data_IF_725419562588
#
_entry.id   IF_725419562588
#
_cell.length_a   1.000
_cell.length_b   1.000
_cell.length_c   1.000
_cell.angle_alpha   90.00
_cell.angle_beta   90.00
_cell.angle_gamma   90.00
#
_symmetry.space_group_name_H-M   'P 1'
#
loop_
_entity.id
_entity.type
_entity.pdbx_description
1 polymer ?
#
# COMPACT_ATOMS: atom_id res chain seq x y z
N UNK A 1 21.90 -14.77 -98.15
CA UNK A 1 22.79 -14.59 -97.34
C UNK A 1 23.45 -13.54 -96.57
N UNK A 2 23.36 -13.94 -95.28
CA UNK A 2 23.66 -13.09 -93.96
C UNK A 2 23.79 -11.79 -93.90
N UNK A 3 22.73 -11.14 -93.08
CA UNK A 3 22.86 -10.05 -92.25
C UNK A 3 24.16 -9.08 -92.21
N UNK A 4 23.71 -7.73 -92.17
CA UNK A 4 24.40 -6.45 -91.33
C UNK A 4 23.27 -6.04 -90.49
N UNK A 5 23.88 -5.84 -89.22
CA UNK A 5 22.85 -5.35 -87.79
C UNK A 5 23.01 -3.95 -88.08
N UNK A 6 22.08 -2.96 -88.23
CA UNK A 6 21.60 -1.60 -88.08
C UNK A 6 20.98 -1.08 -86.75
N UNK A 7 21.47 -0.37 -85.92
CA UNK A 7 21.65 0.17 -84.78
C UNK A 7 20.18 1.22 -85.18
N UNK A 8 18.69 1.29 -84.40
CA UNK A 8 18.48 2.72 -84.40
C UNK A 8 17.68 2.91 -82.97
N UNK A 9 17.50 3.81 -82.33
CA UNK A 9 16.50 4.34 -81.11
C UNK A 9 15.52 5.07 -81.89
N UNK A 10 14.63 4.12 -80.87
CA UNK A 10 13.19 4.73 -81.21
C UNK A 10 12.60 4.98 -79.90
N UNK A 11 11.98 6.07 -79.16
CA UNK A 11 11.47 6.60 -78.06
C UNK A 11 10.07 5.70 -77.87
N UNK A 12 9.68 5.13 -77.60
CA UNK A 12 8.18 4.92 -76.81
C UNK A 12 7.16 5.21 -75.55
N UNK A 13 6.78 6.33 -76.17
CA UNK A 13 5.66 6.73 -75.22
C UNK A 13 4.74 5.81 -74.33
N UNK A 14 4.71 5.61 -73.23
CA UNK A 14 3.87 4.72 -72.58
C UNK A 14 3.05 5.18 -71.94
N UNK A 15 1.77 6.10 -71.61
CA UNK A 15 0.73 6.61 -71.11
C UNK A 15 0.53 6.16 -69.64
N UNK A 16 1.01 6.87 -68.59
CA UNK A 16 0.71 6.56 -67.24
C UNK A 16 -0.62 6.60 -66.73
N UNK A 17 -1.54 5.61 -66.77
CA UNK A 17 -2.77 5.88 -66.00
C UNK A 17 -2.65 5.78 -64.60
N UNK A 18 -2.97 7.28 -64.25
CA UNK A 18 -2.75 7.74 -62.37
C UNK A 18 -4.50 7.05 -62.06
N UNK A 19 -4.03 5.73 -61.70
CA UNK A 19 -5.12 5.59 -60.73
C UNK A 19 -5.30 6.20 -59.12
N UNK A 20 -6.01 7.35 -59.17
CA UNK A 20 -6.16 7.77 -58.19
C UNK A 20 -6.16 7.05 -56.43
N UNK A 21 -5.33 6.57 -55.89
CA UNK A 21 -5.62 5.98 -54.66
C UNK A 21 -5.89 7.65 -53.82
N UNK A 22 -7.31 7.79 -53.46
CA UNK A 22 -7.25 8.66 -52.50
C UNK A 22 -6.67 8.12 -51.12
N UNK A 23 -5.48 8.90 -50.54
CA UNK A 23 -5.28 8.47 -49.18
C UNK A 23 -6.73 8.97 -48.68
N UNK A 24 -6.82 7.50 -47.65
CA UNK A 24 -8.37 7.87 -46.81
C UNK A 24 -7.55 8.21 -45.57
N UNK A 25 -8.30 9.46 -45.75
CA UNK A 25 -7.82 10.78 -44.17
C UNK A 25 -8.56 9.65 -43.62
N UNK A 26 -7.42 9.18 -42.77
CA UNK A 26 -8.23 8.66 -41.38
C UNK A 26 -9.24 10.25 -40.13
N UNK A 27 -10.29 10.16 -40.47
CA UNK A 27 -10.83 11.22 -39.22
C UNK A 27 -9.85 11.17 -38.36
N UNK A 28 -9.72 12.40 -37.96
CA UNK A 28 -9.40 12.63 -36.59
C UNK A 28 -10.25 12.29 -35.47
N UNK A 29 -9.63 11.21 -34.52
CA UNK A 29 -10.65 10.73 -33.82
C UNK A 29 -11.38 11.79 -32.57
N UNK A 30 -12.69 11.72 -32.78
CA UNK A 30 -13.72 12.65 -32.13
C UNK A 30 -13.05 12.72 -30.28
N UNK A 31 -12.47 13.97 -30.04
CA UNK A 31 -12.01 14.15 -29.04
C UNK A 31 -13.41 14.64 -27.75
N UNK A 32 -13.45 13.76 -27.03
CA UNK A 32 -14.62 13.75 -25.90
C UNK A 32 -14.05 14.81 -24.71
N UNK A 33 -14.90 15.74 -24.00
CA UNK A 33 -13.90 15.96 -22.77
C UNK A 33 -14.07 14.69 -21.51
N UNK A 34 -13.30 15.01 -21.04
CA UNK A 34 -12.92 14.34 -19.35
C UNK A 34 -12.98 14.93 -18.41
N UNK A 35 -13.03 13.90 -17.22
CA UNK A 35 -13.03 15.00 -15.88
C UNK A 35 -12.13 13.94 -15.14
N UNK A 36 -11.01 13.87 -13.97
CA UNK A 36 -11.33 12.87 -13.14
C UNK A 36 -12.01 12.92 -11.74
N UNK A 37 -12.35 11.44 -11.18
CA UNK A 37 -13.37 11.72 -10.33
C UNK A 37 -12.62 12.23 -8.73
N UNK A 38 -13.67 12.80 -8.40
CA UNK A 38 -13.55 13.82 -7.08
C UNK A 38 -14.09 12.85 -5.69
N UNK A 39 -13.84 11.09 -6.00
CA UNK A 39 -14.42 10.44 -4.66
C UNK A 39 -13.70 9.50 -4.96
N UNK A 40 -13.40 8.48 -3.72
CA UNK A 40 -12.64 7.23 -3.68
C UNK A 40 -12.86 6.14 -4.82
N UNK A 41 -11.89 6.17 -5.16
CA UNK A 41 -12.06 4.38 -6.12
C UNK A 41 -11.45 3.05 -5.70
N UNK A 42 -11.67 2.09 -5.07
CA UNK A 42 -11.02 1.08 -4.85
C UNK A 42 -10.98 -0.37 -5.81
N UNK A 43 -9.93 -0.78 -5.57
CA UNK A 43 -9.86 -2.36 -6.65
C UNK A 43 -9.95 -3.45 -5.59
N UNK A 44 -10.55 -4.60 -5.15
CA UNK A 44 -10.83 -5.77 -4.71
C UNK A 44 -9.85 -5.04 -3.40
N UNK A 45 -10.33 -3.56 -2.65
CA UNK A 45 -10.06 -3.36 -1.80
C UNK A 45 -9.60 -2.89 -1.71
N UNK A 46 -8.27 -2.52 -2.27
CA UNK A 46 -6.91 -1.45 -2.27
C UNK A 46 -7.50 0.16 -2.87
N UNK A 47 -7.08 0.80 -2.35
CA UNK A 47 -7.59 2.51 -2.56
C UNK A 47 -6.61 3.21 -3.64
N UNK A 48 -7.19 3.51 -4.59
CA UNK A 48 -6.34 4.19 -5.61
C UNK A 48 -6.23 5.43 -5.45
N UNK A 49 -4.84 6.21 -4.92
CA UNK A 49 -4.43 7.15 -5.70
C UNK A 49 -4.62 7.72 -7.48
N UNK A 50 -5.93 8.74 -7.22
CA UNK A 50 -5.98 8.83 -8.61
C UNK A 50 -5.25 10.24 -8.77
N UNK A 51 -5.33 11.19 -7.56
CA UNK A 51 -4.21 12.64 -7.80
C UNK A 51 -3.34 12.30 -8.35
N UNK A 52 -2.38 11.54 -8.43
CA UNK A 52 -0.78 11.05 -8.53
C UNK A 52 -0.94 10.01 -9.14
N UNK A 53 -1.46 9.15 -10.08
CA UNK A 53 -1.55 8.17 -10.73
C UNK A 53 -0.66 8.73 -12.48
N UNK A 54 0.18 8.21 -12.38
CA UNK A 54 0.47 8.44 -14.15
C UNK A 54 -0.67 8.40 -15.15
N UNK A 55 -1.36 7.44 -14.63
CA UNK A 55 -2.87 7.37 -15.76
C UNK A 55 -4.00 7.57 -14.91
N UNK A 56 -4.42 8.54 -14.65
CA UNK A 56 -5.69 8.39 -13.72
C UNK A 56 -6.75 8.39 -14.32
N UNK A 57 -7.65 7.75 -13.34
CA UNK A 57 -8.81 7.75 -13.83
C UNK A 57 -9.44 8.54 -14.36
N UNK A 58 -10.67 8.05 -15.42
CA UNK A 58 -11.56 9.34 -16.25
C UNK A 58 -13.03 9.31 -15.69
N UNK A 59 -13.89 10.37 -15.56
CA UNK A 59 -15.18 10.47 -15.72
C UNK A 59 -15.65 10.96 -16.75
N UNK A 60 -16.54 10.27 -17.95
CA UNK A 60 -17.16 10.46 -19.25
C UNK A 60 -18.35 9.66 -19.30
N UNK A 61 -19.51 11.45 -18.97
CA UNK A 61 -21.28 11.25 -19.23
C UNK A 61 -21.70 10.30 -17.38
N UNK A 62 -20.66 11.08 -16.76
CA UNK A 62 -20.79 9.95 -15.54
C UNK A 62 -20.62 8.73 -15.13
N UNK A 63 -19.57 8.41 -16.39
CA UNK A 63 -18.94 6.81 -16.15
C UNK A 63 -17.31 7.20 -15.29
N UNK A 64 -17.15 6.55 -14.73
CA UNK A 64 -15.65 5.98 -14.34
C UNK A 64 -15.25 5.36 -15.03
N UNK A 65 -13.74 6.06 -15.73
CA UNK A 65 -13.30 4.94 -16.99
C UNK A 65 -11.64 4.76 -16.82
N UNK A 66 -11.41 3.36 -16.34
CA UNK A 66 -10.07 2.46 -15.75
C UNK A 66 -9.08 2.18 -17.35
N UNK A 67 -7.82 2.92 -16.73
CA UNK A 67 -7.13 2.89 -17.73
C UNK A 67 -6.53 1.42 -18.18
N UNK A 68 -6.86 0.13 -18.46
CA UNK A 68 -6.20 -0.94 -19.32
C UNK A 68 -4.75 -0.87 -19.59
N UNK A 69 -3.71 -0.39 -18.29
CA UNK A 69 -2.51 -0.38 -18.36
C UNK A 69 -2.48 -2.07 -17.48
N UNK A 70 -1.37 -2.91 -17.95
CA UNK A 70 -1.09 -4.28 -17.08
C UNK A 70 -1.16 -4.77 -15.87
N UNK A 71 -0.57 -3.35 -15.30
CA UNK A 71 -1.28 -3.01 -13.61
C UNK A 71 -2.73 -3.43 -13.40
N UNK A 72 -3.19 -2.92 -13.70
CA UNK A 72 -5.19 -2.41 -13.40
C UNK A 72 -5.99 -3.58 -14.05
N UNK A 73 -5.12 -4.01 -15.24
CA UNK A 73 -5.67 -5.25 -16.23
C UNK A 73 -5.64 -6.85 -15.36
N UNK A 74 -4.45 -6.63 -14.84
CA UNK A 74 -3.67 -7.64 -13.91
C UNK A 74 -4.78 -7.70 -12.20
N UNK A 75 -5.01 -6.51 -11.74
CA UNK A 75 -5.58 -6.55 -10.71
C UNK A 75 -7.58 -6.21 -10.71
N UNK A 76 -7.72 -6.71 -12.40
CA UNK A 76 -9.13 -6.55 -12.05
C UNK A 76 -9.43 -8.21 -12.80
N UNK A 77 -8.33 -9.32 -13.21
CA UNK A 77 -8.11 -10.48 -13.57
C UNK A 77 -8.39 -10.30 -14.88
N UNK A 78 -7.45 -9.11 -15.69
CA UNK A 78 -7.61 -9.46 -16.82
C UNK A 78 -6.29 -9.78 -17.82
N UNK A 79 -6.16 -10.43 -19.09
CA UNK A 79 -4.83 -10.26 -19.76
C UNK A 79 -5.26 -9.78 -20.88
N UNK A 80 -3.74 -8.33 -21.45
CA UNK A 80 -3.88 -7.92 -22.58
C UNK A 80 -2.95 -8.08 -23.48
N UNK A 81 -3.50 -8.13 -24.76
CA UNK A 81 -2.48 -8.83 -25.92
C UNK A 81 -2.86 -7.35 -26.68
N UNK A 82 -2.04 -7.04 -27.34
CA UNK A 82 -1.78 -5.91 -28.77
C UNK A 82 -0.96 -6.70 -30.03
N UNK A 83 -1.73 -6.26 -30.92
CA UNK A 83 -1.15 -6.29 -32.24
C UNK A 83 -1.45 -5.48 -33.15
N UNK A 84 -0.62 -5.09 -33.97
CA UNK A 84 -1.03 -4.14 -35.18
C UNK A 84 -1.90 -4.24 -35.95
N UNK A 85 -2.41 -5.86 -36.19
CA UNK A 85 -3.18 -5.46 -37.32
C UNK A 85 -4.26 -5.89 -36.71
N UNK A 86 -4.98 -6.39 -35.31
CA UNK A 86 -6.10 -6.76 -34.35
C UNK A 86 -6.19 -5.76 -33.39
N UNK A 87 -5.24 -4.96 -33.45
CA UNK A 87 -5.18 -3.64 -32.05
C UNK A 87 -5.80 -4.79 -31.22
N UNK A 88 -6.33 -3.94 -29.78
CA UNK A 88 -6.47 -4.07 -28.40
C UNK A 88 -6.92 -5.60 -28.13
N UNK A 89 -6.79 -6.90 -27.37
CA UNK A 89 -7.00 -7.49 -26.72
C UNK A 89 -7.30 -7.78 -25.31
N UNK A 90 -8.79 -8.00 -24.52
CA UNK A 90 -8.43 -8.42 -23.03
C UNK A 90 -9.49 -9.58 -23.06
N UNK A 91 -8.69 -10.37 -22.37
CA UNK A 91 -9.41 -11.69 -21.99
C UNK A 91 -9.42 -11.95 -20.40
N UNK A 92 -10.95 -12.26 -19.58
CA UNK A 92 -11.01 -12.53 -18.07
C UNK A 92 -10.28 -13.87 -17.90
N UNK A 93 -9.23 -13.33 -16.82
CA UNK A 93 -8.78 -14.57 -15.99
C UNK A 93 -9.34 -14.48 -15.00
N UNK A 94 -9.34 -15.89 -14.03
CA UNK A 94 -9.88 -16.39 -13.01
C UNK A 94 -8.47 -15.67 -11.50
N UNK A 95 -7.18 -15.30 -12.31
CA UNK A 95 -6.79 -15.01 -10.69
C UNK A 95 -6.39 -13.17 -10.77
N UNK A 96 -6.71 -12.50 -9.87
CA UNK A 96 -6.21 -11.31 -10.05
C UNK A 96 -4.57 -10.90 -8.71
N UNK A 97 -3.78 -10.07 -9.44
CA UNK A 97 -2.64 -9.49 -8.95
C UNK A 97 -2.88 -8.35 -8.05
N UNK A 98 -2.20 -8.41 -7.13
CA UNK A 98 -2.18 -6.85 -6.14
C UNK A 98 -2.44 -5.73 -7.01
N UNK A 99 -3.24 -4.50 -6.86
CA UNK A 99 -3.27 -3.35 -7.10
C UNK A 99 -2.13 -2.76 -7.06
N UNK A 100 -0.46 -2.30 -8.34
CA UNK A 100 0.69 -1.84 -8.47
C UNK A 100 -0.09 -0.48 -9.07
N UNK A 101 0.19 0.65 -8.27
CA UNK A 101 0.35 1.73 -8.51
C UNK A 101 1.53 2.90 -9.32
N UNK A 102 1.35 3.26 -10.13
CA UNK A 102 2.25 3.95 -11.04
C UNK A 102 1.70 5.63 -10.53
N UNK A 103 2.41 5.96 -9.63
CA UNK A 103 2.22 7.21 -9.23
C UNK A 103 3.12 8.19 -9.55
N UNK A 104 3.39 9.57 -9.82
CA UNK A 104 4.32 10.35 -9.96
C UNK A 104 3.88 12.04 -9.07
N UNK A 105 4.72 12.80 -9.21
CA UNK A 105 4.59 13.92 -8.24
C UNK A 105 3.47 14.58 -8.57
N UNK A 106 3.03 14.91 -9.67
CA UNK A 106 2.20 15.78 -10.30
C UNK A 106 0.68 15.64 -9.75
N UNK A 107 0.11 16.62 -9.85
CA UNK A 107 -1.01 16.64 -9.26
C UNK A 107 -2.13 16.45 -10.58
N UNK A 108 -2.99 16.03 -10.44
CA UNK A 108 -4.06 16.12 -11.35
C UNK A 108 -5.09 16.94 -10.97
N UNK A 109 -5.79 17.86 -11.89
CA UNK A 109 -6.67 18.80 -11.18
C UNK A 109 -7.99 19.07 -12.70
N UNK A 110 -9.22 19.13 -12.01
CA UNK A 110 -10.12 19.28 -13.12
C UNK A 110 -10.37 21.08 -13.34
N UNK A 111 -9.22 21.82 -12.62
CA UNK A 111 -8.76 23.31 -13.25
C UNK A 111 -8.78 23.83 -14.39
N UNK A 112 -8.73 22.61 -15.40
CA UNK A 112 -8.15 22.62 -16.73
C UNK A 112 -9.21 21.43 -17.69
N UNK A 113 -9.69 22.36 -18.78
CA UNK A 113 -10.29 21.19 -19.36
C UNK A 113 -9.38 19.99 -19.70
N UNK A 114 -9.58 18.99 -19.91
CA UNK A 114 -9.04 17.22 -20.08
C UNK A 114 -9.87 16.68 -21.33
N UNK A 115 -9.21 16.53 -22.69
CA UNK A 115 -9.99 15.71 -23.11
C UNK A 115 -9.11 14.62 -23.77
N UNK A 116 -9.88 13.20 -24.50
CA UNK A 116 -9.70 11.93 -24.54
C UNK A 116 -10.11 11.92 -26.13
N UNK A 117 -9.56 10.76 -26.83
CA UNK A 117 -9.84 10.36 -28.23
C UNK A 117 -10.80 9.12 -27.82
N UNK A 118 -11.71 8.94 -28.76
CA UNK A 118 -12.14 7.82 -29.17
C UNK A 118 -11.29 6.79 -29.58
N UNK A 119 -11.50 5.70 -28.97
CA UNK A 119 -10.28 4.51 -29.48
C UNK A 119 -9.93 4.19 -30.55
N UNK A 120 -9.59 5.05 -32.09
CA UNK A 120 -9.13 4.75 -33.20
C UNK A 120 -9.20 3.82 -33.83
N UNK A 121 -8.95 2.22 -33.27
CA UNK A 121 -8.13 1.00 -33.34
C UNK A 121 -9.44 -0.42 -33.07
N UNK A 122 -9.22 -1.38 -33.61
CA UNK A 122 -10.11 -2.40 -33.19
C UNK A 122 -9.64 -3.20 -31.56
N UNK A 123 -10.83 -3.15 -30.86
CA UNK A 123 -10.82 -3.57 -29.23
C UNK A 123 -11.67 -4.96 -29.43
N UNK A 124 -11.10 -6.25 -29.14
CA UNK A 124 -11.75 -7.28 -28.95
C UNK A 124 -11.78 -7.53 -27.16
N UNK A 125 -12.82 -8.02 -26.50
CA UNK A 125 -13.31 -8.18 -25.30
C UNK A 125 -13.65 -10.06 -25.41
N UNK A 126 -13.08 -10.60 -24.21
CA UNK A 126 -13.28 -12.14 -24.56
C UNK A 126 -13.36 -12.73 -25.95
N UNK A 127 -12.79 -12.27 -27.06
CA UNK A 127 -13.08 -13.24 -28.26
C UNK A 127 -13.73 -12.45 -29.23
N UNK A 128 -14.32 -11.13 -28.70
CA UNK A 128 -15.96 -10.51 -29.35
C UNK A 128 -15.44 -9.08 -29.88
N UNK A 129 -15.77 -8.64 -30.53
CA UNK A 129 -15.10 -7.26 -31.35
C UNK A 129 -15.75 -6.12 -30.72
N UNK A 130 -15.78 -5.00 -30.28
CA UNK A 130 -16.36 -3.86 -29.64
C UNK A 130 -16.67 -2.99 -30.54
N UNK A 131 -17.96 -2.86 -31.45
CA UNK A 131 -18.42 -1.44 -32.33
C UNK A 131 -17.78 0.01 -31.69
N UNK A 132 -16.97 0.21 -31.06
CA UNK A 132 -17.26 1.63 -30.57
C UNK A 132 -18.02 2.65 -31.04
N UNK A 133 -18.47 2.99 -32.70
CA UNK A 133 -18.95 4.04 -32.56
C UNK A 133 -20.86 3.44 -32.22
N UNK A 134 -20.42 2.30 -32.07
CA UNK A 134 -22.91 2.27 -31.00
C UNK A 134 -22.45 2.20 -29.88
N UNK A 135 -21.26 2.12 -29.14
CA UNK A 135 -21.29 2.28 -27.84
C UNK A 135 -21.77 3.97 -27.23
N UNK A 136 -22.93 3.39 -25.97
CA UNK A 136 -23.11 4.88 -25.55
C UNK A 136 -22.03 5.45 -24.64
N UNK A 137 -21.48 4.54 -24.05
CA UNK A 137 -19.92 5.01 -23.24
C UNK A 137 -18.73 4.29 -24.35
N UNK A 138 -18.34 4.72 -25.33
CA UNK A 138 -17.36 4.45 -26.12
C UNK A 138 -15.69 4.37 -25.59
N UNK A 139 -14.91 2.75 -25.72
CA UNK A 139 -13.64 3.02 -25.68
C UNK A 139 -13.06 4.35 -25.81
N UNK A 140 -12.28 4.90 -24.72
CA UNK A 140 -11.06 5.93 -24.99
C UNK A 140 -10.23 6.02 -24.69
N UNK A 141 -9.18 6.62 -25.60
CA UNK A 141 -7.85 7.02 -25.68
C UNK A 141 -7.16 8.18 -24.96
N UNK A 142 -6.78 7.96 -24.09
CA UNK A 142 -5.71 9.06 -23.42
C UNK A 142 -4.34 8.65 -22.81
N UNK A 143 -3.38 9.36 -23.46
CA UNK A 143 -1.86 9.09 -23.18
C UNK A 143 -1.68 7.69 -23.58
N UNK A 144 -2.46 7.72 -24.67
CA UNK A 144 -1.70 6.16 -25.16
C UNK A 144 -2.19 5.04 -24.90
N UNK A 145 -3.24 4.98 -23.40
CA UNK A 145 -3.92 4.14 -22.93
C UNK A 145 -5.19 3.66 -23.28
N UNK A 146 -5.61 2.19 -23.69
CA UNK A 146 -7.22 2.59 -23.62
C UNK A 146 -7.99 2.37 -22.44
N UNK A 147 -9.17 3.41 -22.58
CA UNK A 147 -9.92 3.19 -21.12
C UNK A 147 -10.85 2.67 -21.09
N UNK A 148 -11.71 1.72 -20.14
CA UNK A 148 -13.19 1.01 -20.51
C UNK A 148 -13.38 1.57 -19.66
N UNK A 149 -14.80 2.19 -20.03
CA UNK A 149 -16.42 2.33 -19.27
C UNK A 149 -16.37 0.93 -17.83
N UNK A 150 -16.67 1.87 -16.38
CA UNK A 150 -17.32 0.55 -15.59
C UNK A 150 -18.80 1.16 -15.80
N UNK A 151 -19.05 0.42 -16.81
CA UNK A 151 -20.09 -0.04 -17.37
C UNK A 151 -20.68 -1.15 -16.99
N UNK A 152 -22.15 -1.22 -16.61
CA UNK A 152 -22.79 -3.00 -16.53
C UNK A 152 -22.37 -4.19 -17.72
N UNK A 153 -22.18 -3.01 -19.12
CA UNK A 153 -21.75 -4.01 -19.69
C UNK A 153 -20.65 -4.48 -19.73
N UNK A 154 -19.24 -3.87 -19.37
CA UNK A 154 -18.41 -4.69 -19.09
C UNK A 154 -18.18 -5.13 -17.61
N UNK A 155 -18.47 -4.60 -16.41
CA UNK A 155 -18.34 -4.80 -15.09
C UNK A 155 -18.91 -6.26 -15.25
N UNK A 156 -20.41 -6.20 -15.31
CA UNK A 156 -20.74 -7.31 -14.99
C UNK A 156 -20.94 -7.87 -16.20
N UNK A 157 -21.34 -7.82 -17.62
CA UNK A 157 -22.10 -9.21 -18.31
C UNK A 157 -20.69 -9.53 -19.29
N UNK A 158 -19.62 -9.05 -19.41
CA UNK A 158 -18.71 -9.28 -20.13
C UNK A 158 -17.34 -9.89 -19.14
N UNK A 159 -17.27 -9.17 -18.28
CA UNK A 159 -16.45 -9.97 -17.17
C UNK A 159 -17.18 -9.94 -15.28
N UNK A 160 -18.14 -10.31 -15.26
CA UNK A 160 -18.93 -10.79 -14.02
C UNK A 160 -18.30 -10.09 -12.69
N UNK A 161 -17.64 -9.14 -12.58
CA UNK A 161 -17.24 -8.40 -11.90
C UNK A 161 -18.44 -7.95 -10.91
N UNK A 162 -18.46 -7.72 -9.47
CA UNK A 162 -19.27 -6.61 -8.69
C UNK A 162 -18.90 -5.25 -8.59
N UNK A 163 -19.92 -4.14 -8.45
CA UNK A 163 -19.56 -2.79 -8.42
C UNK A 163 -19.99 -2.25 -7.43
N UNK A 164 -19.35 -1.46 -6.42
CA UNK A 164 -20.51 -1.04 -5.38
C UNK A 164 -20.30 0.43 -5.26
N UNK A 165 -20.87 1.27 -4.62
CA UNK A 165 -21.20 2.34 -3.87
C UNK A 165 -21.23 2.60 -2.30
N UNK A 166 -20.24 2.85 -1.62
CA UNK A 166 -19.87 3.20 -0.62
C UNK A 166 -20.37 4.48 0.30
N UNK A 167 -21.90 4.53 1.04
CA UNK A 167 -22.10 6.47 1.03
C UNK A 167 -21.44 6.24 2.03
N UNK A 168 -20.71 6.14 2.68
CA UNK A 168 -19.66 6.30 4.17
C UNK A 168 -18.97 6.79 3.79
N UNK A 169 -18.04 6.17 2.86
CA UNK A 169 -16.71 6.32 2.41
C UNK A 169 -17.21 8.06 0.77
N UNK A 170 -18.37 7.56 0.35
CA UNK A 170 -18.57 8.60 -0.25
C UNK A 170 -18.10 8.08 -2.10
N UNK A 171 -17.67 6.64 -2.33
CA UNK A 171 -16.31 6.27 -3.21
C UNK A 171 -17.29 4.56 -4.07
N UNK A 172 -16.10 4.71 -4.92
CA UNK A 172 -16.83 3.62 -5.83
C UNK A 172 -15.93 2.37 -5.80
N UNK A 173 -16.36 1.41 -5.58
CA UNK A 173 -15.74 -0.02 -5.60
C UNK A 173 -15.96 -0.83 -6.27
N UNK A 174 -14.79 -2.04 -7.02
CA UNK A 174 -14.55 -2.56 -8.19
C UNK A 174 -14.09 -4.02 -7.26
N UNK A 175 -14.71 -5.17 -6.98
CA UNK A 175 -14.50 -6.46 -7.13
C UNK A 175 -14.39 -7.71 -8.31
N UNK A 176 -13.25 -7.88 -8.16
CA UNK A 176 -12.94 -8.64 -9.53
C UNK A 176 -12.22 -10.09 -9.51
N UNK A 177 -12.08 -10.11 -8.11
CA UNK A 177 -11.93 -11.48 -7.80
C UNK A 177 -12.00 -11.76 -5.97
N UNK A 178 -13.49 -12.45 -5.88
CA UNK A 178 -13.90 -12.81 -4.60
C UNK A 178 -13.06 -11.45 -3.82
N UNK A 179 -13.95 -10.88 -3.16
CA UNK A 179 -13.42 -9.53 -2.50
C UNK A 179 -13.05 -9.84 -1.13
N UNK A 180 -12.37 -8.50 -0.59
CA UNK A 180 -11.49 -8.73 0.36
C UNK A 180 -10.90 -9.71 0.99
N UNK A 181 -9.15 -9.56 0.11
CA UNK A 181 -8.38 -10.92 0.00
C UNK A 181 -7.50 -10.62 1.39
N UNK A 182 -7.32 -11.65 1.88
CA UNK A 182 -6.21 -11.78 3.46
C UNK A 182 -5.52 -10.83 3.49
N UNK A 183 -4.81 -9.80 2.14
CA UNK A 183 -3.80 -9.16 2.18
C UNK A 183 -4.53 -7.24 2.90
N UNK A 184 -5.46 -7.34 3.28
CA UNK A 184 -5.70 -6.05 4.13
C UNK A 184 -5.91 -6.45 5.58
N UNK A 185 -6.13 -7.34 5.87
CA UNK A 185 -5.85 -7.98 7.83
C UNK A 185 -4.48 -8.29 7.68
N UNK A 186 -3.84 -8.52 6.80
CA UNK A 186 -2.22 -9.04 7.30
C UNK A 186 -1.72 -7.57 6.98
N UNK A 187 -1.74 -6.58 6.55
CA UNK A 187 -1.59 -5.04 6.51
C UNK A 187 -1.99 -4.85 7.39
N UNK A 188 -3.06 -4.64 8.07
CA UNK A 188 -3.44 -3.88 9.29
C UNK A 188 -2.95 -4.59 10.39
N UNK A 189 -2.22 -5.95 10.81
CA UNK A 189 -1.72 -6.50 11.29
C UNK A 189 -0.44 -6.14 11.39
N UNK A 190 0.10 -6.47 9.89
CA UNK A 190 2.02 -5.55 10.08
C UNK A 190 2.17 -4.09 10.62
N UNK A 191 1.28 -3.35 10.15
CA UNK A 191 1.15 -2.33 10.61
C UNK A 191 1.09 -2.17 12.42
N UNK A 192 -0.03 -3.17 13.46
CA UNK A 192 -0.34 -3.32 14.41
C UNK A 192 1.66 -3.38 15.19
N UNK A 193 2.05 -4.33 14.43
CA UNK A 193 3.68 -4.89 14.97
C UNK A 193 4.81 -4.00 14.24
N UNK A 194 4.45 -3.11 13.38
CA UNK A 194 5.36 -1.78 13.08
C UNK A 194 5.23 -0.64 13.86
N UNK A 195 3.91 -0.72 14.79
CA UNK A 195 3.90 0.28 15.76
C UNK A 195 3.74 -0.24 17.02
N UNK A 196 4.79 -1.40 16.99
CA UNK A 196 5.25 -1.96 18.23
C UNK A 196 5.12 -3.05 19.12
N UNK A 197 3.70 -3.35 18.62
CA UNK A 197 2.74 -5.10 18.84
C UNK A 197 2.24 -4.81 20.20
N UNK A 198 1.78 -3.85 20.76
CA UNK A 198 1.03 -4.20 22.07
C UNK A 198 0.03 -4.80 21.83
N UNK A 199 -0.76 -5.35 20.85
CA UNK A 199 -1.83 -6.06 20.46
C UNK A 199 -1.33 -6.67 18.92
N UNK A 200 -1.87 -7.95 18.52
CA UNK A 200 -2.63 -8.99 17.61
C UNK A 200 -3.60 -9.28 17.94
N UNK A 201 -3.90 -9.86 16.35
CA UNK A 201 -5.23 -9.81 16.37
C UNK A 201 -5.63 -11.84 15.01
N UNK A 202 -6.52 -12.12 15.74
CA UNK A 202 -6.28 -14.09 15.21
C UNK A 202 -7.81 -13.97 15.08
N UNK A 203 -8.57 -14.64 14.07
CA UNK A 203 -9.86 -14.84 14.28
C UNK A 203 -10.92 -13.50 15.30
N UNK A 204 -11.29 -14.60 16.23
CA UNK A 204 -12.22 -13.49 16.94
C UNK A 204 -11.54 -13.16 18.36
N UNK A 205 -10.08 -13.36 18.53
CA UNK A 205 -9.26 -13.21 19.40
C UNK A 205 -8.43 -11.81 19.27
N UNK A 206 -8.49 -11.23 20.28
CA UNK A 206 -6.94 -10.09 20.68
C UNK A 206 -6.34 -10.94 21.46
N UNK A 207 -4.87 -10.62 21.45
CA UNK A 207 -3.76 -11.05 22.13
C UNK A 207 -3.26 -9.53 22.27
N UNK A 208 -3.05 -9.29 23.81
CA UNK A 208 -2.50 -8.26 24.05
C UNK A 208 -1.78 -8.33 25.32
N UNK A 209 -0.96 -7.14 25.60
CA UNK A 209 -0.33 -6.94 27.21
C UNK A 209 -1.82 -5.36 27.50
N UNK A 210 -2.31 -5.09 28.24
CA UNK A 210 -4.05 -4.48 28.36
C UNK A 210 -3.11 -3.32 29.05
N UNK A 211 -2.00 -3.26 30.07
CA UNK A 211 -1.92 -2.01 30.98
C UNK A 211 -0.57 -1.78 30.50
N UNK A 212 -0.08 -2.45 29.74
CA UNK A 212 1.50 -1.68 29.75
C UNK A 212 2.21 -0.66 30.45
N UNK A 213 2.29 -1.22 31.89
CA UNK A 213 2.56 -0.27 32.94
C UNK A 213 3.67 -0.95 33.20
N UNK A 214 4.98 -0.02 33.56
CA UNK A 214 6.23 0.20 34.31
C UNK A 214 5.68 -0.82 35.57
N UNK A 215 5.45 -1.20 36.45
CA UNK A 215 4.78 -1.58 37.16
C UNK A 215 3.64 -2.38 37.49
N UNK A 216 4.18 -3.90 38.38
CA UNK A 216 2.93 -4.68 38.27
C UNK A 216 1.24 -4.28 38.64
N UNK A 217 0.55 -4.97 37.83
CA UNK A 217 0.74 -6.64 37.32
C UNK A 217 0.80 -6.67 35.62
N UNK A 218 1.87 -7.23 35.50
CA UNK A 218 1.90 -7.39 33.88
C UNK A 218 1.36 -8.81 33.58
N UNK A 219 0.57 -8.65 32.36
CA UNK A 219 -0.01 -9.66 32.09
C UNK A 219 0.07 -10.02 30.81
N UNK A 220 -0.14 -11.03 30.02
CA UNK A 220 -0.36 -11.01 28.53
C UNK A 220 -1.47 -12.10 28.59
N UNK A 221 -2.81 -11.56 27.93
CA UNK A 221 -4.06 -12.08 27.78
C UNK A 221 -4.59 -12.18 26.37
N UNK A 222 -5.72 -12.69 25.99
CA UNK A 222 -6.38 -12.82 25.39
C UNK A 222 -7.69 -12.61 25.30
N UNK A 223 -8.62 -11.61 24.59
CA UNK A 223 -10.06 -11.34 24.82
C UNK A 223 -10.86 -11.28 23.05
N UNK A 224 -11.92 -11.68 23.69
CA UNK A 224 -12.62 -11.49 22.23
C UNK A 224 -12.91 -10.18 21.96
N UNK A 225 -13.21 -9.93 20.47
CA UNK A 225 -12.96 -8.55 19.99
C UNK A 225 -14.16 -7.85 20.29
N UNK A 226 -15.61 -8.45 20.51
CA UNK A 226 -16.16 -8.08 22.13
C UNK A 226 -16.37 -7.61 23.06
N UNK A 227 -15.02 -7.68 23.52
CA UNK A 227 -14.10 -7.31 24.98
C UNK A 227 -15.01 -8.15 26.19
N UNK A 228 -15.26 -9.53 25.75
CA UNK A 228 -15.92 -10.65 26.52
C UNK A 228 -14.66 -11.35 26.82
N UNK A 229 -14.53 -12.53 27.54
CA UNK A 229 -14.25 -14.03 27.66
C UNK A 229 -12.50 -13.45 27.98
N UNK A 230 -11.98 -12.52 28.71
CA UNK A 230 -10.77 -12.46 28.82
C UNK A 230 -10.09 -13.69 29.81
N UNK A 231 -8.87 -14.09 28.93
CA UNK A 231 -8.02 -15.45 29.71
C UNK A 231 -6.47 -15.02 30.08
N UNK A 232 -6.50 -14.90 30.80
CA UNK A 232 -5.08 -14.49 31.13
C UNK A 232 -4.20 -15.73 30.92
N UNK A 233 -2.91 -15.67 29.97
CA UNK A 233 -1.57 -16.72 29.15
C UNK A 233 -0.80 -16.58 30.17
N UNK A 234 -0.12 -15.34 30.22
CA UNK A 234 1.12 -15.58 31.16
C UNK A 234 0.99 -14.06 32.03
N UNK A 235 2.14 -14.09 33.45
CA UNK A 235 2.21 -12.99 34.08
C UNK A 235 3.39 -11.71 33.28
N UNK A 236 3.69 -12.49 32.00
CA UNK A 236 4.88 -11.66 30.68
C UNK A 236 4.43 -10.12 31.13
N UNK A 237 5.25 -9.40 30.91
CA UNK A 237 5.34 -7.72 30.39
C UNK A 237 5.67 -8.52 28.65
N UNK A 238 4.28 -9.03 28.19
CA UNK A 238 4.61 -9.36 26.74
C UNK A 238 4.58 -8.00 26.27
N UNK A 239 5.36 -7.49 24.67
CA UNK A 239 5.08 -6.38 24.05
C UNK A 239 5.85 -7.34 22.20
N UNK A 240 5.33 -6.20 21.93
CA UNK A 240 5.98 -6.62 20.25
C UNK A 240 5.39 -8.00 19.82
N UNK A 241 3.72 -8.76 20.27
CA UNK A 241 3.57 -9.62 20.07
C UNK A 241 3.09 -9.92 18.29
N UNK A 242 3.76 -11.43 17.81
CA UNK A 242 3.37 -11.59 16.52
C UNK A 242 2.30 -13.17 16.91
N UNK A 243 1.79 -13.18 16.13
CA UNK A 243 1.36 -14.82 15.60
C UNK A 243 1.74 -15.35 14.63
N UNK A 244 2.08 -16.62 14.36
CA UNK A 244 2.45 -17.42 13.82
C UNK A 244 1.56 -19.06 14.10
N UNK A 245 0.55 -19.31 13.33
CA UNK A 245 0.09 -20.30 13.56
C UNK A 245 -0.79 -20.55 15.00
N UNK A 246 -0.69 -21.73 15.79
CA UNK A 246 -1.13 -21.61 16.94
C UNK A 246 0.22 -21.06 17.95
N UNK A 247 1.14 -20.14 17.80
CA UNK A 247 2.27 -19.63 18.90
C UNK A 247 1.88 -17.98 18.50
N UNK A 248 1.99 -17.62 19.86
CA UNK A 248 2.23 -16.45 20.16
C UNK A 248 3.84 -16.53 20.51
N UNK A 249 4.54 -15.13 19.62
CA UNK A 249 5.91 -14.78 19.97
C UNK A 249 5.92 -13.19 20.20
N UNK A 250 6.82 -13.05 21.45
CA UNK A 250 6.71 -11.54 21.45
C UNK A 250 8.11 -11.24 22.47
N UNK A 251 8.36 -10.19 23.17
CA UNK A 251 9.23 -9.95 23.73
C UNK A 251 8.99 -9.66 25.10
N UNK A 252 9.51 -9.91 26.18
CA UNK A 252 9.74 -10.06 27.92
C UNK A 252 10.86 -8.73 27.71
N UNK A 253 10.14 -7.73 28.20
CA UNK A 253 11.33 -6.34 28.65
C UNK A 253 12.21 -7.08 29.75
N UNK A 254 13.39 -6.71 29.15
CA UNK A 254 14.99 -7.16 29.45
C UNK A 254 15.17 -8.38 29.52
N UNK A 255 14.23 -9.86 29.59
CA UNK A 255 14.56 -11.02 29.37
C UNK A 255 14.30 -11.50 27.75
N UNK A 256 14.18 -10.98 27.33
CA UNK A 256 14.35 -11.13 25.52
C UNK A 256 13.19 -11.47 24.91
N UNK A 257 13.51 -12.85 24.08
CA UNK A 257 12.26 -13.30 23.18
C UNK A 257 11.83 -14.78 23.99
N UNK A 258 9.88 -15.03 23.88
CA UNK A 258 9.46 -15.70 23.89
C UNK A 258 8.53 -15.89 23.58
N UNK A 259 8.03 -17.20 23.48
CA UNK A 259 6.91 -18.33 23.17
C UNK A 259 6.33 -18.57 23.52
N UNK A 260 4.65 -18.57 23.37
CA UNK A 260 3.50 -19.39 24.13
C UNK A 260 2.75 -19.71 23.46
N UNK A 261 1.81 -20.93 23.36
CA UNK A 261 0.60 -21.08 22.39
C UNK A 261 -0.31 -20.18 22.28
N UNK A 262 -1.54 -20.41 21.90
CA UNK A 262 -2.09 -19.33 21.82
C UNK A 262 -3.67 -19.77 22.75
N UNK A 263 -3.50 -20.88 23.27
CA UNK A 263 -4.38 -21.55 24.39
C UNK A 263 -3.12 -21.40 25.98
N UNK A 264 -2.34 -20.68 25.47
CA UNK A 264 -1.44 -20.56 27.40
C UNK A 264 -0.44 -21.57 27.69
N UNK A 265 -0.54 -22.38 26.63
CA UNK A 265 0.76 -23.74 27.23
C UNK A 265 2.01 -23.63 26.47
N UNK A 266 2.80 -24.22 26.83
CA UNK A 266 4.09 -25.09 26.51
C UNK A 266 5.34 -23.29 25.84
N UNK A 267 4.58 -22.37 27.27
CA UNK A 267 5.26 -20.87 27.04
C UNK A 267 7.08 -21.48 27.20
N UNK A 268 8.25 -21.15 26.35
CA UNK A 268 9.37 -21.18 26.40
C UNK A 268 10.07 -19.98 25.92
N UNK A 269 11.29 -19.86 26.73
CA UNK A 269 12.27 -18.41 26.08
C UNK A 269 12.83 -19.09 24.85
N UNK A 270 13.25 -18.43 23.82
CA UNK A 270 13.56 -18.56 22.30
C UNK A 270 14.89 -17.46 22.48
N UNK A 271 14.86 -16.42 22.99
CA UNK A 271 16.72 -15.71 23.10
C UNK A 271 16.62 -14.93 24.63
N UNK A 272 17.67 -15.26 25.23
CA UNK A 272 17.69 -14.25 26.80
C UNK A 272 18.47 -12.99 26.11
N UNK A 273 18.29 -12.79 24.93
CA UNK A 273 19.39 -11.21 24.56
C UNK A 273 17.95 -10.26 24.82
N UNK A 274 18.24 -9.13 25.40
CA UNK A 274 17.86 -8.36 25.61
C UNK A 274 17.34 -7.66 24.09
N UNK A 275 15.31 -7.26 23.82
CA UNK A 275 15.38 -7.06 22.46
C UNK A 275 14.20 -6.01 23.02
N UNK A 276 14.20 -4.82 21.83
CA UNK A 276 13.29 -4.16 21.41
C UNK A 276 12.18 -4.68 20.81
N UNK A 277 12.43 -4.66 19.91
CA UNK A 277 10.66 -5.63 18.91
C UNK A 277 11.19 -6.78 18.01
N UNK A 278 10.22 -7.39 17.48
CA UNK A 278 10.83 -8.55 17.13
C UNK A 278 9.56 -8.29 15.79
N UNK A 279 9.70 -9.24 14.47
CA UNK A 279 9.01 -9.24 13.81
C UNK A 279 9.06 -10.78 13.15
N UNK A 280 8.01 -11.85 13.30
CA UNK A 280 7.86 -13.37 12.80
C UNK A 280 7.86 -13.38 11.41
N UNK A 281 8.62 -14.40 10.31
CA UNK A 281 8.08 -14.79 9.02
C UNK A 281 9.06 -15.38 8.67
N UNK A 282 8.59 -16.60 7.98
CA UNK A 282 8.53 -17.96 7.74
C UNK A 282 8.81 -18.53 9.27
N UNK A 283 10.30 -19.18 9.12
CA UNK A 283 10.81 -19.38 10.70
C UNK A 283 11.61 -18.61 11.03
N UNK A 284 11.91 -17.98 10.53
CA UNK A 284 12.66 -16.59 11.29
C UNK A 284 12.14 -15.34 11.84
N UNK A 285 12.37 -15.22 12.90
CA UNK A 285 12.42 -13.95 14.05
C UNK A 285 13.44 -12.86 13.40
N UNK A 286 13.21 -11.73 13.29
CA UNK A 286 14.18 -10.49 13.27
C UNK A 286 14.04 -9.95 14.48
N UNK A 287 14.78 -8.98 14.93
CA UNK A 287 15.15 -8.01 15.79
C UNK A 287 16.08 -6.89 16.07
N UNK A 288 15.58 -5.98 16.82
CA UNK A 288 16.14 -5.54 17.35
C UNK A 288 17.00 -5.88 19.22
N UNK A 289 18.04 -5.97 18.61
CA UNK A 289 19.13 -6.10 19.96
C UNK A 289 19.39 -5.13 20.29
N UNK A 290 19.40 -4.75 22.35
CA UNK A 290 19.62 -3.37 23.08
C UNK A 290 20.72 -3.64 23.92
N UNK A 291 22.06 -3.68 23.30
CA UNK A 291 23.00 -4.14 24.25
C UNK A 291 24.14 -2.53 24.03
N UNK A 292 24.35 -1.79 25.98
CA UNK A 292 24.73 -0.65 25.62
C UNK A 292 24.90 0.30 24.99
N UNK A 293 26.03 1.05 24.35
CA UNK A 293 25.54 1.85 23.28
C UNK A 293 25.22 1.76 22.07
N UNK A 294 25.23 0.63 21.71
CA UNK A 294 24.96 -0.21 20.39
C UNK A 294 23.91 -0.69 20.31
N UNK A 295 22.46 -0.85 19.09
CA UNK A 295 21.50 -1.51 19.16
C UNK A 295 21.97 -2.13 17.52
N UNK A 296 21.85 -3.31 17.41
CA UNK A 296 21.70 -4.06 15.52
C UNK A 296 20.33 -4.84 15.68
N UNK A 297 20.07 -5.12 14.62
CA UNK A 297 19.10 -5.66 14.14
C UNK A 297 19.43 -7.10 13.66
N UNK A 298 18.89 -8.04 14.04
CA UNK A 298 19.80 -9.62 14.29
C UNK A 298 18.27 -10.24 13.37
N UNK A 299 18.20 -11.69 13.22
CA UNK A 299 17.75 -12.60 12.80
C UNK A 299 17.76 -13.72 13.45
N UNK A 300 17.10 -14.85 14.17
CA UNK A 300 17.02 -16.16 14.63
C UNK A 300 15.95 -17.08 14.04
N UNK A 301 16.34 -18.57 14.06
CA UNK A 301 15.18 -19.15 13.59
C UNK A 301 13.84 -18.67 14.90
N UNK A 302 12.70 -19.54 14.68
CA UNK A 302 12.09 -19.57 15.87
C UNK A 302 12.06 -20.79 17.05
N UNK A 303 13.38 -21.44 16.85
CA UNK A 303 13.76 -22.41 17.86
C UNK A 303 14.59 -21.79 18.82
N UNK A 304 15.29 -20.63 18.33
CA UNK A 304 16.63 -20.31 18.89
C UNK A 304 17.94 -20.03 18.62
N UNK A 305 18.07 -21.37 17.28
CA UNK A 305 19.23 -21.42 16.89
C UNK A 305 19.16 -20.32 15.66
N UNK A 306 20.88 -20.47 14.88
CA UNK A 306 21.15 -19.42 13.96
C UNK A 306 21.52 -17.98 14.17
N UNK A 307 21.00 -17.71 15.07
CA UNK A 307 21.18 -16.14 15.47
C UNK A 307 22.71 -15.64 15.17
N UNK A 308 21.77 -14.48 13.91
CA UNK A 308 23.09 -13.91 13.29
C UNK A 308 23.02 -12.36 13.32
N UNK A 309 24.23 -11.21 13.64
CA UNK A 309 23.99 -9.90 13.37
C UNK A 309 23.55 -9.62 11.48
N UNK A 310 22.76 -8.55 11.35
CA UNK A 310 22.75 -7.91 10.12
C UNK A 310 23.13 -6.93 9.94
N UNK A 311 22.88 -5.73 11.12
CA UNK A 311 23.84 -4.65 11.13
C UNK A 311 23.42 -3.91 12.39
N UNK A 312 24.48 -2.79 12.63
CA UNK A 312 24.73 -2.45 13.72
C UNK A 312 24.81 -0.95 13.18
N UNK A 313 24.23 0.20 14.61
CA UNK A 313 24.22 1.28 14.25
C UNK A 313 24.01 1.97 16.06
N UNK A 314 24.21 3.23 16.30
CA UNK A 314 24.49 3.97 17.81
C UNK A 314 22.97 3.03 18.10
N UNK A 315 21.69 3.95 17.60
CA UNK A 315 20.48 3.72 17.86
C UNK A 315 19.72 3.18 16.51
N UNK A 316 18.83 2.36 16.47
CA UNK A 316 17.72 1.85 15.61
C UNK A 316 16.27 2.42 16.66
N UNK A 317 15.30 2.26 15.30
CA UNK A 317 13.85 2.62 16.06
C UNK A 317 13.58 1.43 15.01
N UNK A 318 11.89 1.42 15.64
CA UNK A 318 10.98 0.36 15.04
C UNK A 318 11.01 0.09 13.45
N UNK A 319 11.39 -1.14 13.08
CA UNK A 319 11.18 -1.70 11.89
C UNK A 319 10.15 -2.33 11.00
N UNK A 320 10.09 -2.57 10.12
CA UNK A 320 9.31 -3.29 9.53
C UNK A 320 9.44 -4.33 8.08
N UNK A 321 8.86 -5.17 7.75
CA UNK A 321 9.22 -5.81 7.02
C UNK A 321 8.28 -5.52 5.66
N UNK A 322 8.40 -5.23 4.56
CA UNK A 322 7.60 -5.36 3.12
C UNK A 322 7.97 -5.77 2.21
N UNK A 323 7.44 -6.75 1.40
CA UNK A 323 7.27 -7.50 0.28
C UNK A 323 9.36 -8.07 0.45
N UNK A 324 9.47 -8.66 1.36
CA UNK A 324 10.20 -9.54 1.41
C UNK A 324 11.63 -8.28 1.57
N UNK A 325 11.68 -7.52 2.24
CA UNK A 325 12.77 -6.37 2.76
C UNK A 325 12.71 -6.03 3.87
N UNK A 326 13.71 -5.80 4.87
CA UNK A 326 13.52 -5.11 6.02
C UNK A 326 13.76 -3.54 5.46
N UNK A 327 13.00 -2.91 6.29
CA UNK A 327 13.22 -1.24 6.21
C UNK A 327 13.44 -0.63 7.39
N UNK A 328 14.05 0.02 7.96
CA UNK A 328 14.78 0.04 9.33
C UNK A 328 15.27 1.73 9.34
N UNK A 329 15.09 2.47 10.41
CA UNK A 329 15.73 3.67 11.07
C UNK A 329 16.62 3.67 11.91
N UNK A 330 17.78 4.13 10.85
CA UNK A 330 19.13 3.59 12.19
C UNK A 330 19.71 5.36 12.11
N UNK A 331 20.26 5.54 13.31
CA UNK A 331 21.11 6.67 13.65
C UNK A 331 22.73 6.44 13.67
N UNK A 332 23.59 6.46 12.74
CA UNK A 332 24.92 6.02 12.39
C UNK A 332 26.20 6.95 13.31
N UNK A 333 25.49 7.98 14.07
CA UNK A 333 26.19 8.94 14.88
C UNK A 333 25.54 9.27 15.64
N UNK A 334 26.61 10.06 16.95
CA UNK A 334 25.71 10.54 17.74
C UNK A 334 25.12 12.31 17.64
N UNK A 335 24.09 12.64 18.09
CA UNK A 335 23.61 13.79 17.64
C UNK A 335 23.17 13.98 16.11
N UNK A 336 23.06 13.26 15.60
CA UNK A 336 22.72 13.45 14.15
C UNK A 336 20.98 12.91 13.75
N UNK A 337 19.92 12.74 13.09
CA UNK A 337 18.96 12.36 13.01
C UNK A 337 19.06 10.72 12.38
N UNK A 338 18.37 10.25 12.51
CA UNK A 338 17.90 9.01 12.09
C UNK A 338 18.02 9.05 10.89
N UNK A 339 18.49 8.03 9.79
CA UNK A 339 17.97 8.12 8.09
C UNK A 339 17.22 6.88 8.29
N UNK A 340 16.08 6.39 6.89
CA UNK A 340 15.57 5.29 6.58
C UNK A 340 16.51 4.38 5.72
N UNK A 341 17.04 3.63 5.87
CA UNK A 341 17.18 2.59 4.82
C UNK A 341 16.66 1.11 4.94
N UNK A 342 16.96 0.11 3.62
CA UNK A 342 16.25 -0.82 3.03
C UNK A 342 17.24 -2.17 3.37
N UNK A 343 17.18 -2.84 3.38
CA UNK A 343 18.04 -4.23 2.88
C UNK A 343 17.54 -5.75 2.58
N UNK A 344 18.11 -6.88 2.20
CA UNK A 344 17.51 -7.70 1.79
C UNK A 344 17.48 -8.37 3.64
N UNK A 345 16.18 -9.43 3.41
CA UNK A 345 16.34 -10.64 4.50
C UNK A 345 17.36 -11.39 5.19
N UNK A 346 18.27 -10.93 4.55
CA UNK A 346 20.01 -11.96 4.42
C UNK A 346 20.87 -10.79 5.58
N UNK A 347 20.01 -9.50 5.30
CA UNK A 347 21.50 -8.60 5.61
C UNK A 347 22.21 -7.36 4.75
N UNK A 348 21.84 -8.48 3.24
CA UNK A 348 22.65 -7.84 1.93
C UNK A 348 21.68 -6.43 1.37
N UNK A 349 22.26 -6.30 0.55
CA UNK A 349 22.23 -4.84 -0.42
C UNK A 349 21.69 -3.43 0.56
N UNK A 350 22.29 -3.73 1.46
CA UNK A 350 21.48 -2.36 2.23
C UNK A 350 21.49 -0.96 1.47
N UNK A 351 20.58 -0.36 1.27
CA UNK A 351 20.84 0.75 0.67
C UNK A 351 20.28 1.88 1.53
N UNK A 352 20.72 3.39 2.04
CA UNK A 352 19.75 4.39 2.52
C UNK A 352 18.98 5.04 1.25
N UNK A 353 17.88 5.00 2.14
CA UNK A 353 17.06 5.82 1.35
C UNK A 353 16.43 7.18 1.28
N UNK A 354 16.12 7.74 2.60
CA UNK A 354 16.02 8.52 3.17
C UNK A 354 17.02 9.80 3.98
N UNK A 355 17.67 10.78 4.38
CA UNK A 355 18.09 11.07 5.19
C UNK A 355 16.91 11.80 6.42
N UNK A 356 16.79 11.95 7.65
CA UNK A 356 16.19 12.92 8.39
C UNK A 356 14.83 12.03 8.54
N UNK A 357 14.55 11.14 9.26
CA UNK A 357 13.53 10.02 8.79
C UNK A 357 13.18 9.74 10.41
N UNK A 358 11.70 10.50 10.77
CA UNK A 358 11.50 9.56 12.23
C UNK A 358 10.29 8.97 12.15
N UNK A 359 10.01 8.61 10.91
CA UNK A 359 8.83 7.59 11.24
C UNK A 359 8.85 7.14 9.72
N UNK A 360 8.30 5.48 9.22
CA UNK A 360 8.27 5.01 8.36
C UNK A 360 7.28 3.74 8.50
N UNK A 361 6.36 3.31 7.53
CA UNK A 361 5.11 2.66 7.71
C UNK A 361 5.30 1.99 5.76
N UNK A 362 4.91 0.55 5.36
CA UNK A 362 4.43 0.50 4.41
C UNK A 362 2.78 0.05 3.82
N UNK A 363 2.24 1.03 2.88
CA UNK A 363 0.81 0.89 2.66
C UNK A 363 0.74 0.28 1.09
N UNK A 364 0.27 -0.30 0.47
CA UNK A 364 0.29 -0.94 -0.88
C UNK A 364 1.39 -0.68 -1.97
N UNK A 365 2.30 -1.31 -0.71
CA UNK A 365 3.75 -1.20 -1.95
C UNK A 365 4.28 -0.10 -1.91
N UNK A 366 3.61 1.00 -0.82
CA UNK A 366 4.65 2.61 -0.81
C UNK A 366 4.94 2.72 0.62
N UNK A 367 6.01 3.39 0.51
CA UNK A 367 7.13 3.66 2.12
C UNK A 367 5.76 4.99 2.44
N UNK A 368 5.41 4.99 3.63
CA UNK A 368 4.73 6.63 3.91
C UNK A 368 5.73 6.77 4.98
N UNK A 369 6.91 8.13 5.30
CA UNK A 369 7.90 8.49 5.76
C UNK A 369 7.67 10.14 6.62
N UNK A 370 7.84 10.17 7.45
CA UNK A 370 7.41 11.40 8.07
C UNK A 370 9.10 12.06 8.68
N UNK A 371 9.47 13.06 7.53
CA UNK A 371 10.45 13.58 7.54
C UNK A 371 10.51 14.92 7.78
N UNK A 372 11.61 15.95 7.73
CA UNK A 372 11.97 17.87 8.58
C UNK A 372 11.71 17.36 9.74
N UNK A 373 12.48 16.83 10.53
CA UNK A 373 12.36 17.34 12.31
C UNK A 373 10.94 16.54 12.42
N UNK A 374 10.35 15.81 11.97
CA UNK A 374 8.95 14.95 12.27
C UNK A 374 8.25 15.41 11.71
N UNK A 375 8.02 16.85 10.82
CA UNK A 375 6.40 17.51 10.70
C UNK A 375 6.48 17.55 9.31
N UNK A 376 7.29 16.87 8.32
CA UNK A 376 6.78 16.65 6.74
C UNK A 376 6.20 15.11 6.71
N UNK A 377 4.73 14.66 5.84
CA UNK A 377 4.66 13.48 5.80
C UNK A 377 4.54 13.17 4.17
N UNK A 378 5.40 12.46 3.83
CA UNK A 378 5.35 12.02 2.63
C UNK A 378 5.15 10.89 2.15
N UNK A 379 5.44 10.24 0.77
CA UNK A 379 5.46 8.76 0.00
C UNK A 379 6.43 8.73 -0.69
N UNK A 380 7.00 7.55 -0.70
CA UNK A 380 7.88 7.14 -2.04
C UNK A 380 7.28 6.01 -2.78
N UNK A 381 7.80 5.44 -3.63
CA UNK A 381 7.90 4.19 -4.27
C UNK A 381 8.91 3.27 -3.31
N UNK A 382 9.32 2.03 -3.48
CA UNK A 382 9.78 1.07 -2.54
C UNK A 382 11.41 1.50 -2.85
N UNK A 383 11.32 1.81 -3.89
CA UNK A 383 12.90 1.96 -4.50
C UNK A 383 13.26 3.70 -3.99
N UNK A 384 12.58 4.12 -3.54
CA UNK A 384 12.64 5.79 -4.00
C UNK A 384 12.78 6.82 -4.69
N UNK A 385 12.77 6.00 -5.87
CA UNK A 385 12.77 6.91 -6.89
C UNK A 385 11.55 7.90 -7.52
N UNK A 386 10.38 7.68 -6.49
CA UNK A 386 9.19 8.63 -6.73
C UNK A 386 9.09 9.13 -5.36
N UNK A 387 9.17 9.96 -4.75
CA UNK A 387 8.68 11.10 -3.81
C UNK A 387 7.73 11.77 -4.00
N UNK A 388 6.46 11.86 -3.15
CA UNK A 388 5.25 12.60 -3.06
C UNK A 388 4.71 13.42 -1.58
N UNK A 389 4.88 14.80 -1.56
CA UNK A 389 4.91 15.23 -0.41
C UNK A 389 3.58 15.24 -0.51
N UNK A 390 2.89 14.90 0.94
CA UNK A 390 1.55 14.86 1.21
C UNK A 390 0.96 15.92 1.93
N UNK A 391 1.71 15.76 3.13
CA UNK A 391 1.17 17.17 4.44
C UNK A 391 2.48 17.48 5.10
N UNK A 392 1.94 18.51 5.30
CA UNK A 392 3.50 19.28 6.41
C UNK A 392 1.91 19.68 7.83
N UNK A 393 3.03 19.13 8.67
CA UNK A 393 2.07 19.56 9.95
C UNK A 393 3.01 20.41 11.35
N UNK A 394 1.42 21.35 11.51
CA UNK A 394 2.52 22.56 12.30
C UNK A 394 3.20 21.24 14.09
N UNK A 395 2.67 20.44 14.64
CA UNK A 395 3.18 19.42 14.98
C UNK A 395 3.86 18.27 14.28
N UNK A 396 4.45 17.51 15.79
CA UNK A 396 5.20 16.41 15.39
C UNK A 396 4.38 15.17 14.87
N UNK A 397 4.64 14.55 13.82
CA UNK A 397 3.60 13.76 13.56
C UNK A 397 4.60 11.98 14.47
N UNK A 398 4.15 11.82 15.17
CA UNK A 398 4.63 10.56 15.99
C UNK A 398 4.56 8.85 15.59
N UNK A 399 3.36 9.12 15.23
CA UNK A 399 2.73 7.48 14.90
C UNK A 399 1.53 8.01 13.15
N UNK A 400 2.34 6.83 13.02
CA UNK A 400 1.20 6.39 11.49
C UNK A 400 0.50 4.75 11.56
N UNK A 401 -0.96 4.91 11.27
CA UNK A 401 -1.29 3.59 10.97
C UNK A 401 -2.23 3.92 9.39
N UNK A 402 -2.40 2.53 8.83
CA UNK A 402 -3.90 3.09 8.00
C UNK A 402 -4.72 2.49 7.86
N UNK A 403 -5.72 2.61 7.41
CA UNK A 403 -7.44 1.87 7.29
C UNK A 403 -8.00 2.53 6.49
N UNK A 404 -9.00 1.63 5.25
CA UNK A 404 -9.44 2.25 4.02
C UNK A 404 -9.37 3.60 3.54
N UNK A 405 -8.22 3.63 2.89
CA UNK A 405 -7.26 4.90 2.05
C UNK A 405 -7.21 6.16 3.03
N UNK A 406 -7.22 6.20 4.34
CA UNK A 406 -6.74 6.86 5.67
C UNK A 406 -5.71 7.00 6.13
N UNK A 407 -4.25 7.31 6.07
CA UNK A 407 -3.83 7.67 7.06
C UNK A 407 -3.69 8.08 8.43
N UNK A 408 -4.49 7.56 9.75
CA UNK A 408 -3.99 7.72 10.68
C UNK A 408 -2.72 8.37 11.38
N UNK A 409 -2.55 9.30 12.06
CA UNK A 409 -1.62 9.90 12.85
C UNK A 409 -1.65 10.43 14.25
N UNK A 410 -0.68 10.44 15.08
CA UNK A 410 -0.55 11.11 16.27
C UNK A 410 0.22 12.25 16.20
N UNK A 411 -0.42 13.53 16.17
CA UNK A 411 0.17 14.98 16.17
C UNK A 411 0.29 15.65 17.72
N UNK A 412 1.59 16.18 17.61
CA UNK A 412 1.40 16.60 18.81
C UNK A 412 2.55 16.17 19.44
N UNK A 413 3.38 16.28 21.28
CA UNK A 413 3.74 15.99 22.01
C UNK A 413 3.70 15.95 23.38
N UNK A 414 4.02 14.76 24.17
CA UNK A 414 3.81 14.84 25.71
C UNK A 414 4.81 15.87 26.64
N UNK A 415 4.06 16.13 27.12
CA UNK A 415 4.54 17.38 28.23
C UNK A 415 3.17 17.91 28.62
N UNK A 416 4.29 18.58 30.08
CA UNK A 416 2.74 19.62 31.20
C UNK A 416 2.16 20.31 30.24
N UNK A 417 2.30 21.28 28.84
CA UNK A 417 2.04 21.96 28.29
C UNK A 417 1.44 21.66 27.13
N UNK A 418 2.09 20.48 26.22
CA UNK A 418 1.52 19.94 25.30
C UNK A 418 0.23 19.55 25.32
N UNK A 419 -0.44 19.64 23.77
CA UNK A 419 -1.24 18.42 23.54
C UNK A 419 -0.90 18.13 22.17
N UNK A 420 -2.32 16.86 22.11
CA UNK A 420 -1.23 15.82 21.13
C UNK A 420 -2.80 14.86 20.44
N UNK A 421 -2.81 15.21 19.45
CA UNK A 421 -4.49 14.82 18.62
C UNK A 421 -4.01 13.81 17.94
N UNK A 422 -5.52 12.93 17.33
CA UNK A 422 -5.57 11.73 16.57
C UNK A 422 -6.09 12.48 15.41
N UNK A 423 -5.26 12.84 13.98
CA UNK A 423 -5.47 13.16 12.72
C UNK A 423 -5.87 11.88 11.86
N UNK A 424 -6.35 12.33 10.47
CA UNK A 424 -6.57 12.12 9.56
C UNK A 424 -6.29 12.03 8.24
N UNK A 425 -5.58 11.48 7.41
CA UNK A 425 -5.31 12.49 6.01
C UNK A 425 -5.16 11.09 4.69
N UNK A 426 -6.02 11.32 3.38
CA UNK A 426 -6.86 10.65 2.42
C UNK A 426 -5.17 10.15 1.62
N UNK A 427 -4.77 8.80 1.40
CA UNK A 427 -3.33 8.38 0.95
C UNK A 427 -3.08 9.09 -0.27
N UNK A 428 -3.64 10.28 -0.99
CA UNK A 428 -3.41 10.92 -1.83
C UNK A 428 -3.13 12.45 -1.30
N UNK A 429 -3.87 13.17 -0.24
CA UNK A 429 -3.34 14.00 0.54
C UNK A 429 -4.28 15.62 0.57
N UNK A 430 -5.37 14.31 -0.29
CA UNK A 430 -6.64 15.76 -0.47
C UNK A 430 -7.66 16.10 0.87
N UNK A 431 -8.35 15.28 1.36
CA UNK A 431 -8.84 15.25 2.86
C UNK A 431 -8.26 14.92 4.37
N UNK A 432 -8.04 15.79 4.82
CA UNK A 432 -7.71 15.93 6.65
C UNK A 432 -8.80 16.22 7.13
N UNK A 433 -8.98 15.20 8.48
CA UNK A 433 -9.78 15.65 9.25
C UNK A 433 -9.17 15.38 11.01
N UNK A 434 -9.28 16.04 11.91
CA UNK A 434 -9.23 15.84 13.28
C UNK A 434 -10.36 14.83 14.14
N UNK A 435 -9.36 13.70 14.87
CA UNK A 435 -10.86 13.08 15.48
C UNK A 435 -11.00 13.60 16.87
N UNK A 436 -9.90 14.44 17.38
CA UNK A 436 -9.67 15.19 18.63
C UNK A 436 -8.52 14.56 19.45
N UNK A 437 -8.31 15.22 20.85
CA UNK A 437 -6.98 15.44 21.60
C UNK A 437 -7.22 13.76 22.23
N UNK A 438 -6.22 13.27 21.82
CA UNK A 438 -5.11 12.03 22.56
C UNK A 438 -4.28 12.11 22.70
N UNK A 439 -4.22 10.82 24.19
CA UNK A 439 -2.76 10.87 24.37
C UNK A 439 -2.14 9.10 24.34
N UNK A 440 -1.45 9.58 23.19
CA UNK A 440 -1.17 7.63 23.24
C UNK A 440 -0.25 7.69 22.18
N UNK A 441 1.13 6.94 22.47
CA UNK A 441 2.26 6.30 22.22
C UNK A 441 2.08 5.56 20.90
N UNK A 442 0.76 4.79 20.16
CA UNK A 442 0.55 3.99 19.51
C UNK A 442 -0.26 4.29 19.15
N UNK A 443 -1.07 3.99 17.89
CA UNK A 443 -1.98 3.28 16.98
C UNK A 443 -2.32 1.94 16.36
N UNK A 444 -3.12 1.47 16.58
CA UNK A 444 -3.63 0.25 16.57
C UNK A 444 -4.70 -0.16 15.75
N UNK A 445 -5.26 -0.50 15.09
CA UNK A 445 -6.72 -1.31 14.91
C UNK A 445 -7.06 -3.15 14.60
N UNK A 446 -8.11 -2.88 15.03
CA UNK A 446 -8.83 -4.12 15.15
C UNK A 446 -10.14 -4.32 14.81
N UNK A 447 -10.22 -4.19 13.07
CA UNK A 447 -11.52 -4.55 12.62
C UNK A 447 -11.46 -2.70 12.30
N UNK A 448 -12.62 -2.44 12.71
CA UNK A 448 -13.12 -0.85 12.62
C UNK A 448 -12.78 -0.36 13.80
N UNK A 449 -12.65 -0.61 15.04
CA UNK A 449 -11.94 -0.03 16.35
C UNK A 449 -10.86 0.50 16.21
N UNK A 450 -10.40 1.83 16.29
CA UNK A 450 -9.24 2.22 16.44
C UNK A 450 -8.47 2.19 17.88
N UNK A 451 -7.31 1.04 18.58
CA UNK A 451 -6.97 1.33 19.92
C UNK A 451 -5.97 1.97 20.25
N UNK A 452 -5.76 2.16 21.54
CA UNK A 452 -4.72 3.37 21.27
C UNK A 452 -4.40 3.54 23.38
N UNK A 453 -3.02 3.43 23.49
CA UNK A 453 -2.91 3.49 24.95
C UNK A 453 -3.36 5.16 25.49
N UNK A 454 -4.09 4.57 25.96
CA UNK A 454 -4.49 6.15 27.17
C UNK A 454 -3.04 6.43 28.37
N UNK A 455 -2.61 7.27 27.89
CA UNK A 455 -1.31 7.72 29.23
C UNK A 455 -2.11 8.37 29.94
N UNK A 456 -2.28 8.13 30.98
CA UNK A 456 -2.85 9.18 32.14
C UNK A 456 -1.75 9.72 32.85
N UNK A 457 -1.60 10.86 33.71
CA UNK A 457 -0.93 11.32 34.54
C UNK A 457 -0.62 10.64 36.00
N UNK A 458 -1.27 9.15 35.83
CA UNK A 458 -1.13 8.36 37.25
C UNK A 458 -0.44 7.14 37.07
N UNK A 459 0.35 7.14 35.30
CA UNK A 459 0.98 6.15 34.33
C UNK A 459 0.29 5.24 34.23
N UNK A 460 -0.96 5.19 34.17
CA UNK A 460 -1.65 3.81 34.10
C UNK A 460 -1.62 3.95 32.24
N UNK A 461 -1.54 2.99 31.22
CA UNK A 461 -1.29 2.97 29.99
C UNK A 461 -2.03 1.59 29.16
N UNK A 462 -3.72 1.84 30.02
CA UNK A 462 -4.88 0.92 29.54
C UNK A 462 -5.25 1.30 28.00
N UNK A 463 -5.08 0.41 27.30
CA UNK A 463 -5.56 0.00 25.80
C UNK A 463 -6.99 0.49 26.31
N UNK A 464 -7.49 1.81 25.16
CA UNK A 464 -8.81 2.25 25.11
C UNK A 464 -8.96 1.83 23.37
N UNK A 465 -10.36 2.01 23.01
CA UNK A 465 -10.61 2.21 21.28
C UNK A 465 -11.71 3.05 21.57
N UNK A 466 -12.11 3.27 20.15
CA UNK A 466 -12.97 4.22 19.47
C UNK A 466 -13.31 3.81 17.92
N UNK A 467 -14.42 3.89 17.57
CA UNK A 467 -15.04 3.75 16.66
C UNK A 467 -14.41 4.81 15.94
N UNK A 468 -14.00 4.97 14.44
CA UNK A 468 -13.44 5.60 13.44
C UNK A 468 -14.80 5.96 12.36
N UNK A 469 -15.65 4.51 12.19
CA UNK A 469 -16.67 5.01 10.78
C UNK A 469 -17.87 5.81 11.36
#
# INVERSE_FOLDING_TARGET
MINKIKLGLITLLISLSFAGHTPVQAAAPLDVQVSFPDFPVTVNGTVMDVKHSEYPLLIYKDITYFPMTWNHASALGLSIHWDTNSGLSLQKNDTCLPLKQYLIPQIHSNDNSQTAAIAPFPVQVNGKAIINAEEPYPLLLYRNITYFPMSWKFTKDEFGWKTSWSDTDRGFGIESCGGISNNQIEQTDALNVANSGQLAVQGDWIYMNPDGNYEEPNRLVKVKKDGTGEVKLSDDNARSINIVGDWLYYTVKMDGIYKIKTDGTQRSQVSAMPTAQIWVKGDWIYYIHTYQSKETIHKINIDGSADQELVSGIRMYPFFINAGQIYFLMQEKENEPANLYRMNLDGYEQIKLQDNVSKAIAIDGWIYYVSDYGKQLNKMSADGAVIIPLYTSDHWITTLHYRKGWIYMMNGTFGIHSSSYIDKLRIDGTEFAGLGEARSAALYFVDQLLYLSQNTWQRSNTLVHMDVD
#
